data_IF_103374653942
#
_entry.id   IF_103374653942
#
_cell.length_a   1.000
_cell.length_b   1.000
_cell.length_c   1.000
_cell.angle_alpha   90.00
_cell.angle_beta   90.00
_cell.angle_gamma   90.00
#
_symmetry.space_group_name_H-M   'P 1'
#
loop_
_entity.id
_entity.type
_entity.pdbx_description
1 polymer ?
#
# COMPACT_ATOMS: atom_id res chain seq x y z
N UNK A 1 -5.95 -0.97 20.27
CA UNK A 1 -6.63 -0.09 19.14
C UNK A 1 -5.92 0.35 17.83
N UNK A 2 -5.63 0.16 16.53
CA UNK A 2 -4.92 0.22 15.69
C UNK A 2 -5.19 0.95 14.46
N UNK A 3 -4.21 1.67 13.99
CA UNK A 3 -4.50 2.73 12.52
C UNK A 3 -4.00 1.66 11.43
N UNK A 4 -4.87 1.73 10.49
CA UNK A 4 -4.76 0.54 9.40
C UNK A 4 -5.23 1.40 8.07
N UNK A 5 -4.17 0.82 7.16
CA UNK A 5 -4.24 1.61 6.05
C UNK A 5 -4.32 0.43 4.90
N UNK A 6 -5.24 0.61 3.71
CA UNK A 6 -5.67 -0.10 2.96
C UNK A 6 -5.23 0.31 1.43
N UNK A 7 -4.03 -0.96 0.50
CA UNK A 7 -4.03 -0.06 -1.11
C UNK A 7 -4.54 -0.70 -1.79
N UNK A 8 -5.33 -0.20 -2.59
CA UNK A 8 -5.69 -1.43 -3.41
C UNK A 8 -4.71 -1.04 -5.24
N UNK A 9 -4.21 -2.34 -5.22
CA UNK A 9 -3.06 -1.45 -6.58
C UNK A 9 -3.56 -2.41 -7.78
N UNK A 10 -3.39 -1.76 -9.11
CA UNK A 10 -3.40 -2.17 -10.32
C UNK A 10 -1.86 -2.40 -10.57
N UNK A 11 -1.82 -3.39 -11.11
CA UNK A 11 -0.34 -3.33 -11.73
C UNK A 11 -0.28 -2.71 -13.15
N UNK A 12 1.12 -2.33 -13.22
CA UNK A 12 1.57 -1.41 -14.33
C UNK A 12 1.28 -2.11 -15.80
N UNK A 13 0.71 -1.52 -17.25
CA UNK A 13 0.39 -2.02 -18.20
C UNK A 13 1.78 -2.82 -19.01
N UNK A 14 1.89 -3.61 -19.55
CA UNK A 14 2.70 -4.41 -20.08
C UNK A 14 3.64 -5.58 -19.32
N UNK A 15 3.66 -5.61 -17.96
CA UNK A 15 3.89 -6.52 -16.87
C UNK A 15 3.12 -7.60 -16.78
N UNK A 16 3.41 -8.85 -16.07
CA UNK A 16 3.12 -9.80 -16.08
C UNK A 16 2.43 -9.61 -14.53
N UNK A 17 1.39 -10.49 -14.29
CA UNK A 17 0.77 -10.56 -12.36
C UNK A 17 1.88 -10.75 -11.67
N UNK A 18 3.10 -12.22 -12.09
CA UNK A 18 4.18 -12.63 -11.53
C UNK A 18 5.18 -11.56 -11.27
N UNK A 19 5.44 -10.56 -12.56
CA UNK A 19 6.58 -9.47 -12.31
C UNK A 19 6.20 -8.40 -11.74
N UNK A 20 4.70 -8.42 -11.46
CA UNK A 20 4.17 -7.00 -10.11
C UNK A 20 4.20 -7.40 -8.86
N UNK A 21 4.40 -9.05 -8.52
CA UNK A 21 4.01 -9.87 -7.73
C UNK A 21 5.60 -9.49 -6.72
N UNK A 22 6.64 -10.08 -7.33
CA UNK A 22 8.20 -10.35 -7.20
C UNK A 22 8.49 -8.43 -7.56
N UNK A 23 8.10 -7.34 -7.61
CA UNK A 23 8.51 -6.55 -7.64
C UNK A 23 8.09 -5.49 -6.28
N UNK A 24 6.67 -5.86 -6.40
CA UNK A 24 6.15 -5.15 -4.83
C UNK A 24 6.70 -6.19 -3.66
N UNK A 25 6.86 -7.27 -3.72
CA UNK A 25 7.30 -8.05 -2.37
C UNK A 25 8.71 -8.03 -2.21
N UNK A 26 9.68 -7.45 -2.82
CA UNK A 26 10.83 -7.53 -3.09
C UNK A 26 11.48 -6.14 -3.01
N UNK A 27 11.52 -5.48 -4.22
CA UNK A 27 12.22 -4.11 -4.85
C UNK A 27 11.33 -3.20 -4.47
N UNK A 28 10.39 -2.73 -4.29
CA UNK A 28 9.51 -2.05 -3.91
C UNK A 28 9.82 -1.70 -2.01
N UNK A 29 9.17 -3.25 -1.92
CA UNK A 29 9.38 -3.47 -0.55
C UNK A 29 11.14 -2.78 0.63
N UNK A 30 12.21 -3.26 -0.31
CA UNK A 30 13.38 -2.61 -0.01
C UNK A 30 13.45 -1.52 0.27
N UNK A 31 13.21 -0.53 -0.86
CA UNK A 31 13.08 0.62 -0.90
C UNK A 31 11.98 1.14 0.17
N UNK A 32 11.03 0.69 0.45
CA UNK A 32 10.13 1.28 1.22
C UNK A 32 11.13 1.40 2.81
N UNK A 33 11.60 0.20 2.62
CA UNK A 33 12.43 -0.26 4.54
C UNK A 33 13.24 0.75 4.32
N UNK A 34 13.96 1.28 3.32
CA UNK A 34 15.34 2.09 3.37
C UNK A 34 14.71 3.56 3.79
N UNK A 35 13.76 4.13 2.88
CA UNK A 35 13.19 5.29 3.25
C UNK A 35 12.27 5.81 4.53
N UNK A 36 11.73 4.81 5.16
CA UNK A 36 10.81 4.90 6.43
C UNK A 36 11.62 4.59 7.24
N UNK A 37 12.78 3.46 7.64
CA UNK A 37 13.45 3.34 9.13
C UNK A 37 12.93 3.03 9.42
N UNK A 38 12.95 3.33 10.72
CA UNK A 38 12.37 3.34 12.43
C UNK A 38 10.36 3.83 12.43
N UNK A 39 10.52 4.26 11.12
CA UNK A 39 8.88 4.91 10.95
C UNK A 39 8.33 3.31 10.13
N UNK A 40 9.17 2.43 9.42
CA UNK A 40 8.29 1.12 9.26
C UNK A 40 6.91 0.78 9.92
N UNK A 41 6.21 0.50 9.34
CA UNK A 41 4.71 -0.09 10.16
C UNK A 41 5.13 -1.73 11.20
N UNK A 42 3.97 -1.18 11.83
CA UNK A 42 4.10 -2.84 12.80
C UNK A 42 4.00 -3.72 12.33
N UNK A 43 2.81 -3.65 11.32
CA UNK A 43 2.41 -4.91 10.22
C UNK A 43 2.29 -4.58 8.53
N UNK A 44 2.73 -5.27 7.91
CA UNK A 44 2.97 -4.95 6.82
C UNK A 44 2.75 -6.16 5.83
N UNK A 45 1.84 -6.14 5.05
CA UNK A 45 1.18 -7.49 4.50
C UNK A 45 0.97 -7.03 2.21
N UNK A 46 0.68 -8.25 2.22
CA UNK A 46 0.49 -7.52 0.77
C UNK A 46 -0.25 -9.13 0.46
N UNK A 47 -1.93 -8.67 -0.05
CA UNK A 47 -2.72 -9.92 -0.35
C UNK A 47 -2.55 -9.64 -1.95
N UNK A 48 -3.09 -10.60 -2.78
CA UNK A 48 -2.89 -10.95 -4.07
C UNK A 48 -4.87 -11.47 -4.63
N UNK A 49 -5.36 -11.05 -4.51
CA UNK A 49 -6.87 -11.00 -4.27
C UNK A 49 -7.43 -11.79 -5.60
N UNK A 50 -8.60 -12.83 -5.50
CA UNK A 50 -9.06 -13.59 -6.36
C UNK A 50 -10.28 -13.03 -6.55
N UNK A 51 -10.67 -11.94 -7.41
CA UNK A 51 -11.96 -11.49 -7.67
C UNK A 51 -12.94 -12.43 -7.88
N UNK A 52 -14.29 -12.66 -6.71
CA UNK A 52 -15.09 -13.65 -7.23
C UNK A 52 -16.33 -12.96 -7.41
N UNK A 53 -16.75 -11.68 -7.54
CA UNK A 53 -17.73 -10.67 -7.82
C UNK A 53 -17.38 -9.68 -8.02
N UNK A 54 -18.78 -9.12 -9.02
CA UNK A 54 -18.03 -7.40 -9.31
C UNK A 54 -17.77 -7.46 -10.91
N UNK A 55 -17.55 -5.75 -11.68
CA UNK A 55 -17.97 -5.64 -12.75
C UNK A 55 -16.16 -6.02 -12.88
N UNK A 56 -16.36 -6.29 -14.01
CA UNK A 56 -14.89 -6.87 -14.89
C UNK A 56 -14.13 -5.38 -14.75
N UNK A 57 -14.31 -4.55 -15.19
CA UNK A 57 -13.69 -3.20 -14.97
C UNK A 57 -13.11 -2.67 -13.76
N UNK A 58 -13.38 -3.11 -12.80
CA UNK A 58 -12.64 -2.71 -11.37
C UNK A 58 -11.96 -3.84 -11.32
N UNK A 59 -10.69 -4.13 -11.27
CA UNK A 59 -10.33 -5.16 -10.61
C UNK A 59 -8.98 -5.04 -10.13
N UNK A 60 -8.67 -5.18 -8.77
CA UNK A 60 -7.41 -5.02 -8.15
C UNK A 60 -6.39 -6.18 -8.46
N UNK A 61 -5.39 -6.04 -8.79
CA UNK A 61 -4.09 -7.21 -8.45
C UNK A 61 -3.65 -7.33 -7.37
N UNK A 62 -3.50 -6.35 -6.42
CA UNK A 62 -2.93 -6.61 -4.78
C UNK A 62 -3.74 -5.62 -4.21
N UNK A 63 -3.55 -6.03 -2.80
CA UNK A 63 -4.16 -5.28 -2.02
C UNK A 63 -2.85 -5.26 -0.71
N UNK A 64 -2.69 -3.96 -0.69
CA UNK A 64 -1.40 -3.69 0.71
C UNK A 64 -2.06 -2.96 1.80
N UNK A 65 -1.39 -3.99 2.52
CA UNK A 65 -2.17 -3.73 4.52
C UNK A 65 -1.04 -3.24 5.14
N UNK A 66 -1.45 -2.09 5.47
CA UNK A 66 -0.47 -1.23 6.71
C UNK A 66 -0.97 -1.21 7.94
N UNK A 67 -0.30 -1.78 9.25
CA UNK A 67 -1.04 -1.28 10.57
C UNK A 67 0.32 -0.28 11.59
N UNK A 68 -0.48 0.62 12.36
CA UNK A 68 0.49 1.46 13.00
C UNK A 68 -0.26 1.56 14.29
N UNK A 69 0.13 1.79 15.54
CA UNK A 69 0.07 1.81 16.83
C UNK A 69 -1.39 2.35 16.65
N UNK A 70 -0.86 4.09 15.87
CA UNK A 70 -2.06 5.40 15.88
C UNK A 70 -1.71 6.07 14.83
N UNK A 71 -2.48 6.89 14.48
CA UNK A 71 -2.45 7.79 13.37
C UNK A 71 -1.25 8.85 13.44
N UNK A 72 -0.28 9.22 14.32
CA UNK A 72 0.77 9.67 14.63
C UNK A 72 1.45 8.75 14.06
N UNK A 73 1.98 7.40 13.73
CA UNK A 73 3.07 6.37 13.10
C UNK A 73 2.33 6.57 12.18
N UNK A 74 1.26 6.38 11.59
CA UNK A 74 1.11 6.76 9.55
C UNK A 74 1.91 7.99 9.20
N UNK A 75 1.08 9.24 10.38
CA UNK A 75 1.42 10.83 9.44
C UNK A 75 3.01 10.77 9.73
N UNK A 76 3.52 10.43 10.49
CA UNK A 76 5.28 10.03 10.54
C UNK A 76 5.72 9.78 9.39
N UNK A 77 5.15 8.25 8.71
CA UNK A 77 5.79 7.89 7.71
C UNK A 77 5.11 9.04 6.58
N UNK A 78 3.93 9.43 6.30
CA UNK A 78 3.78 10.17 4.98
C UNK A 78 4.63 11.19 5.18
N UNK A 79 4.71 11.81 6.13
CA UNK A 79 6.13 13.08 6.35
C UNK A 79 7.30 12.44 5.86
N UNK A 80 7.98 11.12 6.15
CA UNK A 80 9.41 11.28 5.41
C UNK A 80 8.89 10.93 4.28
N UNK A 81 8.01 10.09 3.75
CA UNK A 81 7.99 9.22 2.38
C UNK A 81 7.60 10.91 1.45
N UNK A 82 7.11 11.68 1.99
CA UNK A 82 6.66 12.94 0.89
C UNK A 82 7.84 14.32 0.89
N UNK A 83 9.44 13.94 1.37
CA UNK A 83 10.05 15.00 1.34
C UNK A 83 10.52 14.78 0.10
N UNK A 84 10.61 15.59 -0.63
CA UNK A 84 10.83 15.78 -1.87
C UNK A 84 12.10 14.31 -2.78
N UNK A 85 13.15 14.20 -2.23
CA UNK A 85 13.99 12.80 -2.80
C UNK A 85 13.51 11.70 -2.42
N UNK A 86 12.72 11.70 -1.50
CA UNK A 86 12.45 10.04 -1.35
C UNK A 86 11.25 10.03 -1.93
N UNK A 87 10.05 11.22 -2.39
CA UNK A 87 9.10 11.16 -3.16
C UNK A 87 9.50 10.93 -4.27
N UNK A 88 10.41 11.28 -4.87
CA UNK A 88 10.93 11.12 -6.29
C UNK A 88 11.45 9.80 -6.36
N UNK A 89 12.23 9.15 -5.25
CA UNK A 89 12.53 7.86 -5.43
C UNK A 89 11.54 6.67 -5.26
N UNK A 90 10.44 6.90 -4.50
CA UNK A 90 9.03 6.19 -4.08
C UNK A 90 8.71 6.22 -5.47
N UNK A 91 8.22 7.07 -6.47
CA UNK A 91 6.78 7.56 -7.55
C UNK A 91 7.73 6.97 -8.62
N UNK A 92 9.26 7.53 -8.72
CA UNK A 92 10.07 6.62 -9.61
C UNK A 92 10.00 4.58 -9.46
N UNK A 93 10.31 4.26 -8.62
CA UNK A 93 10.16 2.86 -8.49
C UNK A 93 8.48 2.47 -8.86
N UNK A 94 7.44 2.82 -7.81
CA UNK A 94 5.92 2.87 -8.34
C UNK A 94 5.48 2.48 -10.04
N UNK A 95 6.12 3.73 -10.50
CA UNK A 95 5.69 3.79 -11.84
C UNK A 95 6.08 2.60 -12.70
N UNK A 96 7.23 1.93 -12.03
CA UNK A 96 7.57 0.58 -12.82
C UNK A 96 6.57 -0.62 -12.89
N UNK A 97 5.75 -0.53 -12.11
CA UNK A 97 5.05 -1.83 -11.65
C UNK A 97 3.34 -1.62 -10.99
N UNK A 98 3.16 -0.12 -11.13
CA UNK A 98 1.77 0.24 -10.38
C UNK A 98 1.27 0.64 -11.27
N UNK A 99 -0.33 0.81 -12.01
CA UNK A 99 -0.79 1.94 -12.70
C UNK A 99 -1.32 2.90 -11.74
N UNK A 100 -0.50 3.77 -11.91
CA UNK A 100 -0.82 5.25 -10.94
C UNK A 100 -2.03 5.70 -10.64
N UNK A 101 -2.56 6.04 -11.83
CA UNK A 101 -4.42 6.30 -12.27
C UNK A 101 -4.95 5.85 -11.40
N UNK A 102 -4.65 4.52 -11.16
CA UNK A 102 -6.07 3.29 -10.73
C UNK A 102 -5.87 2.37 -9.38
N UNK A 103 -4.32 3.63 -8.75
CA UNK A 103 -4.24 2.85 -7.29
C UNK A 103 -5.58 4.11 -6.26
N UNK A 104 -6.54 3.34 -5.07
CA UNK A 104 -6.85 3.92 -3.97
C UNK A 104 -6.11 3.40 -2.96
N UNK A 105 -6.31 4.11 -2.13
CA UNK A 105 -5.54 4.04 -0.47
C UNK A 105 -6.97 4.59 0.47
N UNK A 106 -7.01 3.58 1.86
CA UNK A 106 -8.39 3.95 2.28
C UNK A 106 -7.12 3.97 3.74
N UNK A 107 -8.19 4.58 4.66
CA UNK A 107 -7.29 4.09 5.90
C UNK A 107 -8.78 4.21 7.01
N UNK A 108 -8.34 3.78 8.20
CA UNK A 108 -9.20 2.97 9.17
C UNK A 108 -8.95 3.28 10.16
N UNK A 109 -9.32 3.89 11.30
CA UNK A 109 -8.92 4.21 12.58
C UNK A 109 -10.00 3.73 13.44
N UNK A 110 -9.07 2.76 13.97
CA UNK A 110 -9.98 1.88 14.93
C UNK A 110 -11.12 2.81 15.80
N UNK A 111 -9.92 4.04 16.44
CA UNK A 111 -10.90 5.16 17.41
C UNK A 111 -12.12 5.93 17.09
N UNK A 112 -12.36 5.69 15.60
CA UNK A 112 -13.50 6.44 14.54
C UNK A 112 -13.85 5.51 14.12
N UNK A 113 -14.14 4.04 14.77
CA UNK A 113 -14.69 3.04 14.30
C UNK A 113 -15.99 2.73 15.42
N UNK A 114 -17.22 2.64 14.49
CA UNK A 114 -18.40 1.91 15.31
C UNK A 114 -18.01 0.45 15.53
N UNK A 115 -18.03 -0.33 16.07
CA UNK A 115 -17.96 -1.82 16.66
C UNK A 115 -19.28 -2.30 16.21
N UNK A 116 -19.56 -3.20 14.63
CA UNK A 116 -20.59 -3.98 14.46
C UNK A 116 -20.40 -5.31 15.23
N UNK A 117 -21.38 -6.08 16.49
CA UNK A 117 -21.73 -6.72 16.45
C UNK A 117 -22.81 -7.78 15.56
N UNK A 118 -23.60 -8.51 15.90
CA UNK A 118 -23.72 -9.86 14.74
C UNK A 118 -24.70 -10.65 16.13
#
# INVERSE_FOLDING_TARGET
>A
MVFRVYMLAVKAPGITLDEFKDHWDNKHLKLLKEVAGDAYPDVHVHHYPEKVQGPAEVTYDGIGYLEFKNREGFLRLKEIAEKPENQARLDADERTFLDKTKIHMYVVDDEDGIPTSL
#
